data_IF_672802953192
#
_entry.id   IF_672802953192
#
_cell.length_a   1.000
_cell.length_b   1.000
_cell.length_c   1.000
_cell.angle_alpha   90.00
_cell.angle_beta   90.00
_cell.angle_gamma   90.00
#
_symmetry.space_group_name_H-M   'P 1'
#
loop_
_entity.id
_entity.type
_entity.pdbx_description
1 polymer ?
#
# COMPACT_ATOMS: atom_id res chain seq x y z
N UNK A 1 12.88 24.04 -10.30
CA UNK A 1 12.45 23.12 -10.36
C UNK A 1 12.12 22.42 -12.07
N UNK A 2 13.08 21.62 -12.84
CA UNK A 2 13.42 22.16 -14.21
C UNK A 2 12.33 20.79 -14.61
N UNK A 3 10.80 20.88 -14.46
CA UNK A 3 10.01 20.30 -14.37
C UNK A 3 9.34 20.77 -16.24
N UNK A 4 9.14 20.03 -17.14
CA UNK A 4 8.71 20.92 -18.60
C UNK A 4 7.40 20.85 -18.41
N UNK A 5 6.99 21.90 -19.10
CA UNK A 5 5.11 22.17 -19.24
C UNK A 5 4.44 20.97 -19.59
N UNK A 6 5.04 19.97 -20.37
CA UNK A 6 3.96 19.20 -20.31
C UNK A 6 3.82 18.08 -19.16
N UNK A 7 4.51 18.35 -18.17
CA UNK A 7 4.53 17.15 -16.74
C UNK A 7 3.85 17.70 -15.64
N UNK A 8 4.08 19.23 -16.11
CA UNK A 8 3.08 19.99 -15.21
C UNK A 8 1.41 20.20 -15.33
N UNK A 9 1.00 20.50 -16.89
CA UNK A 9 -0.09 19.77 -17.17
C UNK A 9 -0.99 18.78 -16.68
N UNK A 10 0.19 17.45 -16.65
CA UNK A 10 -0.41 16.18 -16.47
C UNK A 10 -0.80 16.44 -15.20
N UNK A 11 0.09 16.86 -14.46
CA UNK A 11 -0.41 16.53 -12.85
C UNK A 11 -1.29 17.76 -12.46
N UNK A 12 -1.48 18.80 -13.44
CA UNK A 12 -2.62 19.66 -12.66
C UNK A 12 -4.02 18.60 -13.24
N UNK A 13 -3.89 18.15 -14.36
CA UNK A 13 -5.12 17.21 -14.77
C UNK A 13 -5.48 16.40 -14.05
N UNK A 14 -4.46 15.09 -13.55
CA UNK A 14 -4.92 14.23 -12.53
C UNK A 14 -5.14 14.68 -11.43
N UNK A 15 -4.56 15.93 -10.81
CA UNK A 15 -5.08 16.67 -9.83
C UNK A 15 -6.74 16.64 -9.64
N UNK A 16 -7.02 17.35 -10.56
CA UNK A 16 -8.66 17.58 -10.66
C UNK A 16 -9.24 16.86 -11.00
N UNK A 17 -8.78 15.29 -11.17
CA UNK A 17 -9.41 13.97 -12.25
C UNK A 17 -9.67 13.45 -10.35
N UNK A 18 -8.29 13.70 -9.46
CA UNK A 18 -8.52 13.16 -7.97
C UNK A 18 -9.52 13.85 -7.30
N UNK A 19 -9.64 15.35 -7.32
CA UNK A 19 -10.65 15.79 -6.49
C UNK A 19 -12.14 15.61 -7.08
N UNK A 20 -12.33 15.38 -8.20
CA UNK A 20 -13.45 14.86 -8.82
C UNK A 20 -14.24 13.44 -8.16
N UNK A 21 -12.82 12.74 -7.35
CA UNK A 21 -12.98 11.33 -7.17
C UNK A 21 -12.76 10.28 -7.59
N UNK A 22 -12.18 10.45 -8.89
CA UNK A 22 -11.78 9.42 -9.69
C UNK A 22 -10.36 8.74 -9.21
N UNK A 23 -10.19 7.62 -9.33
CA UNK A 23 -9.17 6.56 -8.42
C UNK A 23 -7.88 7.38 -9.37
N UNK A 24 -6.70 7.59 -8.58
CA UNK A 24 -5.69 8.00 -9.60
C UNK A 24 -5.15 6.91 -10.33
N UNK A 25 -4.55 7.23 -11.44
CA UNK A 25 -3.91 6.34 -12.09
C UNK A 25 -1.85 6.10 -12.18
N UNK A 26 -1.56 7.21 -11.27
CA UNK A 26 -0.31 7.70 -11.10
C UNK A 26 -0.32 7.63 -9.72
N UNK A 27 1.14 8.28 -9.17
CA UNK A 27 1.40 8.46 -7.58
C UNK A 27 0.29 9.54 -7.28
N UNK A 28 -0.58 9.23 -6.36
CA UNK A 28 -1.13 10.10 -6.04
C UNK A 28 -0.70 11.36 -5.59
N UNK A 29 -1.52 12.76 -5.66
CA UNK A 29 -1.15 14.18 -5.28
C UNK A 29 -1.74 14.54 -4.13
N UNK A 30 -3.01 14.22 -3.98
CA UNK A 30 -3.88 14.57 -2.73
C UNK A 30 -3.15 13.87 -1.51
N UNK A 31 -3.09 14.52 -0.75
CA UNK A 31 -2.49 14.25 0.57
C UNK A 31 -3.31 13.14 1.04
N UNK A 32 -4.74 13.18 1.51
CA UNK A 32 -5.55 12.27 1.54
C UNK A 32 -5.36 10.54 0.56
N UNK A 33 -5.01 10.30 -0.32
CA UNK A 33 -4.68 9.26 -1.45
C UNK A 33 -3.36 9.15 -1.35
N UNK A 34 -2.34 9.82 -0.77
CA UNK A 34 -0.92 9.52 -0.20
C UNK A 34 -0.83 8.60 1.21
N UNK A 35 -2.09 9.23 2.17
CA UNK A 35 -2.55 8.60 3.45
C UNK A 35 -2.98 7.04 2.79
N UNK A 36 -3.84 7.05 2.34
CA UNK A 36 -4.55 6.16 1.64
C UNK A 36 -3.11 5.21 0.93
N UNK A 37 -2.52 5.60 0.60
CA UNK A 37 -1.39 4.52 -0.60
C UNK A 37 -0.41 4.07 1.06
N UNK A 38 0.20 4.94 1.75
CA UNK A 38 0.61 4.62 3.04
C UNK A 38 -0.14 3.44 4.19
N UNK A 39 -1.00 3.65 4.62
CA UNK A 39 -2.05 2.84 4.80
C UNK A 39 -1.94 1.38 4.56
N UNK A 40 -2.36 1.45 2.94
CA UNK A 40 -2.27 0.00 2.31
C UNK A 40 -1.14 -0.73 2.61
N UNK A 41 -0.11 0.06 2.64
CA UNK A 41 1.26 -0.47 2.54
C UNK A 41 1.64 -1.47 3.89
N UNK A 42 0.92 -0.58 4.82
CA UNK A 42 1.18 -0.75 6.19
C UNK A 42 0.51 -1.97 6.21
N UNK A 43 -0.79 -2.03 5.70
CA UNK A 43 -1.62 -3.32 6.05
C UNK A 43 -1.10 -5.09 5.00
N UNK A 44 -0.72 -4.61 4.41
CA UNK A 44 0.11 -5.48 3.50
C UNK A 44 1.37 -6.11 4.09
N UNK A 45 2.57 -5.60 4.96
CA UNK A 45 3.61 -5.65 5.51
C UNK A 45 2.82 -6.26 6.92
N UNK A 46 2.07 -5.99 7.79
CA UNK A 46 0.72 -6.56 9.18
C UNK A 46 0.74 -7.88 8.43
N UNK A 47 -0.63 -7.97 7.08
CA UNK A 47 -0.66 -9.01 6.85
C UNK A 47 0.97 -10.04 6.78
N UNK A 48 1.51 -9.65 5.80
CA UNK A 48 3.11 -10.59 6.11
C UNK A 48 2.95 -11.50 6.98
N UNK A 49 3.34 -10.69 7.90
CA UNK A 49 3.83 -10.75 9.25
C UNK A 49 2.86 -11.77 9.52
N UNK A 50 1.56 -11.33 9.95
CA UNK A 50 0.61 -12.49 10.48
C UNK A 50 0.54 -13.92 9.95
N UNK A 51 0.71 -13.81 8.68
CA UNK A 51 0.83 -14.71 7.79
C UNK A 51 1.93 -15.73 8.52
N UNK A 52 3.10 -15.20 8.26
CA UNK A 52 4.79 -15.72 9.24
C UNK A 52 3.99 -16.26 10.44
N UNK A 53 3.37 -15.55 11.21
CA UNK A 53 3.15 -15.46 12.69
C UNK A 53 2.73 -16.90 12.71
N UNK A 54 1.39 -17.07 11.86
CA UNK A 54 0.55 -18.24 11.83
C UNK A 54 1.09 -19.64 11.54
N UNK A 55 1.86 -19.18 10.54
CA UNK A 55 2.53 -20.59 10.04
C UNK A 55 3.72 -21.30 11.52
N UNK A 56 4.97 -20.37 11.72
CA UNK A 56 5.14 -20.45 12.81
C UNK A 56 4.84 -21.35 14.17
N UNK A 57 3.56 -20.96 14.07
CA UNK A 57 2.52 -20.87 15.24
C UNK A 57 1.84 -23.12 14.94
N UNK A 58 1.71 -22.72 13.94
CA UNK A 58 1.01 -23.91 13.35
C UNK A 58 2.61 -25.28 13.41
N UNK A 59 3.55 -25.04 12.95
CA UNK A 59 4.83 -25.32 12.86
C UNK A 59 4.54 -26.14 14.34
N UNK A 60 5.11 -25.30 15.64
CA UNK A 60 5.52 -25.40 16.46
C UNK A 60 4.06 -26.15 17.58
N UNK A 61 3.28 -26.35 16.62
CA UNK A 61 2.06 -26.83 17.33
C UNK A 61 2.21 -28.39 16.79
N UNK A 62 2.87 -28.61 15.60
CA UNK A 62 3.05 -30.10 14.82
C UNK A 62 3.99 -30.45 15.89
N UNK A 63 5.50 -30.16 15.99
CA UNK A 63 6.41 -30.43 16.24
C UNK A 63 6.82 -30.86 17.89
N UNK A 64 5.21 -30.24 18.37
CA UNK A 64 4.88 -30.85 19.94
C UNK A 64 4.68 -31.68 19.96
N UNK A 65 3.53 -31.97 19.07
CA UNK A 65 2.58 -33.17 18.73
C UNK A 65 3.38 -34.44 18.38
N UNK A 66 4.88 -34.47 17.65
CA UNK A 66 5.23 -35.55 16.88
C UNK A 66 6.42 -35.69 18.13
N UNK A 67 6.72 -34.79 19.05
CA UNK A 67 7.64 -35.34 19.78
C UNK A 67 7.16 -35.96 21.18
N UNK A 68 5.84 -36.31 21.21
CA UNK A 68 4.87 -37.06 22.44
C UNK A 68 5.08 -38.54 21.59
#
# INVERSE_FOLDING_TARGET
MNVGKSTMDKWVRQLREERQGKAPKASPITPEQIEIRELKKKLALLEEHNEILKKATALLMSDSLNNS
#
